data_IF_542295404950
#
_entry.id   IF_542295404950
#
_cell.length_a   1.000
_cell.length_b   1.000
_cell.length_c   1.000
_cell.angle_alpha   90.00
_cell.angle_beta   90.00
_cell.angle_gamma   90.00
#
_symmetry.space_group_name_H-M   'P 1'
#
loop_
_entity.id
_entity.type
_entity.pdbx_description
1 polymer ?
#
# COMPACT_ATOMS: atom_id res chain seq x y z
N UNK A 1 11.38 5.15 0.13
CA UNK A 1 10.87 4.65 1.01
C UNK A 1 9.98 5.71 1.79
N UNK A 2 9.73 7.16 0.75
CA UNK A 2 8.98 8.45 0.45
C UNK A 2 7.81 7.61 1.26
N UNK A 3 6.65 6.90 0.71
CA UNK A 3 5.20 6.59 1.00
C UNK A 3 5.38 5.84 2.23
N UNK A 4 6.25 5.11 2.98
CA UNK A 4 6.02 4.83 4.47
C UNK A 4 6.93 5.46 5.62
N UNK A 5 7.51 6.84 4.97
CA UNK A 5 7.94 8.02 5.86
C UNK A 5 6.50 8.42 6.29
N UNK A 6 6.11 8.54 5.11
CA UNK A 6 4.93 9.73 4.82
C UNK A 6 3.41 9.45 6.27
N UNK A 7 2.97 8.10 5.69
CA UNK A 7 2.03 7.44 6.58
C UNK A 7 2.31 7.08 7.81
N UNK A 8 3.84 6.88 8.33
CA UNK A 8 4.29 6.90 9.71
C UNK A 8 3.95 8.56 10.42
N UNK A 9 4.06 9.21 9.50
CA UNK A 9 4.43 10.87 10.63
C UNK A 9 2.43 11.07 10.27
N UNK A 10 2.52 10.75 9.04
CA UNK A 10 0.21 10.87 9.19
C UNK A 10 -0.41 10.07 10.41
N UNK A 11 0.27 9.02 11.00
CA UNK A 11 -0.14 8.28 11.22
C UNK A 11 0.02 8.72 13.24
N UNK A 12 1.53 9.26 13.17
CA UNK A 12 2.34 9.65 14.41
C UNK A 12 1.38 11.43 14.65
N UNK A 13 1.08 11.76 13.70
CA UNK A 13 -0.11 13.04 14.05
C UNK A 13 -1.33 13.00 14.14
N UNK A 14 -1.86 11.60 14.21
CA UNK A 14 -3.37 11.28 14.34
C UNK A 14 -4.03 11.61 12.89
N UNK A 15 -3.81 11.92 12.13
CA UNK A 15 -4.03 12.22 10.07
C UNK A 15 -4.64 11.43 9.94
N UNK A 16 -3.91 10.02 10.04
CA UNK A 16 -4.93 9.48 9.67
C UNK A 16 -5.14 7.85 10.63
N UNK A 17 -5.62 6.92 10.44
CA UNK A 17 -6.29 6.00 11.42
C UNK A 17 -4.78 4.79 11.51
N UNK A 18 -5.04 4.19 12.52
CA UNK A 18 -3.69 2.71 12.67
C UNK A 18 -4.66 1.64 11.65
N UNK A 19 -5.62 1.63 11.53
CA UNK A 19 -6.39 0.68 10.49
C UNK A 19 -6.04 0.89 8.97
N UNK A 20 -5.87 2.58 8.62
CA UNK A 20 -5.57 3.04 7.48
C UNK A 20 -4.00 2.76 7.39
N UNK A 21 -2.93 3.14 8.03
CA UNK A 21 -1.74 2.69 8.28
C UNK A 21 -1.21 1.37 8.06
N UNK A 22 -2.15 0.18 8.70
CA UNK A 22 -1.89 -0.66 8.39
C UNK A 22 -2.58 -1.34 6.89
N UNK A 23 -3.26 -1.07 6.97
CA UNK A 23 -3.92 -1.25 5.35
C UNK A 23 -2.88 -0.76 4.23
N UNK A 24 -2.50 -0.08 4.41
CA UNK A 24 -2.33 0.28 3.53
C UNK A 24 -0.32 0.07 2.80
N UNK A 25 0.30 -0.25 4.54
CA UNK A 25 1.69 -0.81 5.08
C UNK A 25 1.68 -2.38 4.47
N UNK A 26 0.25 -2.83 4.49
CA UNK A 26 0.24 -4.00 3.91
C UNK A 26 0.04 -4.76 2.37
N UNK A 27 -0.27 -3.56 2.01
CA UNK A 27 -0.57 -3.50 0.44
C UNK A 27 1.43 -3.30 -0.28
N UNK A 28 1.53 -2.15 0.54
CA UNK A 28 3.33 -2.12 -0.13
C UNK A 28 4.16 -3.19 0.30
N UNK A 29 3.77 -3.74 1.65
CA UNK A 29 4.69 -5.23 1.85
C UNK A 29 3.61 -6.09 0.80
N UNK A 30 3.03 -6.55 0.32
CA UNK A 30 2.49 -7.50 -0.54
C UNK A 30 3.24 -6.88 -2.03
N UNK A 31 3.57 -5.86 -2.13
CA UNK A 31 4.54 -5.32 -3.83
C UNK A 31 5.69 -5.36 -3.61
N UNK A 32 6.14 -5.39 -2.48
CA UNK A 32 7.78 -6.04 -2.50
C UNK A 32 7.93 -7.02 -2.11
N UNK A 33 6.97 -8.46 -1.79
CA UNK A 33 6.94 -9.61 -1.72
C UNK A 33 6.83 -10.10 -3.44
N UNK A 34 5.74 -9.96 -4.08
CA UNK A 34 5.59 -9.91 -5.65
C UNK A 34 6.77 -9.80 -6.42
N UNK A 35 7.81 -8.28 -5.86
CA UNK A 35 9.20 -8.26 -6.12
C UNK A 35 9.68 -9.28 -6.06
N UNK A 36 10.40 -9.90 -4.82
CA UNK A 36 10.93 -10.81 -4.54
C UNK A 36 10.56 -12.13 -4.97
N UNK A 37 9.05 -12.41 -5.28
CA UNK A 37 9.09 -13.85 -5.97
C UNK A 37 9.26 -13.65 -7.50
N UNK A 38 8.95 -12.38 -8.14
CA UNK A 38 9.41 -12.16 -9.91
C UNK A 38 10.96 -12.39 -9.85
N UNK A 39 11.89 -11.79 -8.81
CA UNK A 39 13.55 -12.51 -8.71
C UNK A 39 13.97 -14.02 -8.52
N UNK A 40 12.74 -14.89 -8.10
CA UNK A 40 12.98 -15.88 -7.35
C UNK A 40 12.36 -16.51 -8.70
N UNK A 41 11.83 -15.91 -9.88
CA UNK A 41 11.06 -17.16 -11.08
C UNK A 41 10.03 -17.53 -10.47
N UNK A 42 8.55 -17.08 -9.83
CA UNK A 42 7.53 -17.25 -10.17
C UNK A 42 6.90 -16.87 -11.29
N UNK A 43 6.16 -17.68 -11.70
CA UNK A 43 5.23 -17.35 -13.23
C UNK A 43 4.51 -16.22 -13.30
N UNK A 44 5.05 -15.33 -14.66
CA UNK A 44 4.12 -13.85 -15.06
C UNK A 44 2.27 -14.21 -14.15
N UNK A 45 1.98 -15.46 -14.50
CA UNK A 45 0.31 -15.40 -14.64
C UNK A 45 0.09 -15.55 -12.59
N UNK A 46 1.13 -15.81 -12.02
CA UNK A 46 0.87 -15.59 -10.54
C UNK A 46 1.43 -14.43 -9.95
N UNK A 47 1.92 -13.42 -10.58
CA UNK A 47 2.64 -12.57 -10.30
C UNK A 47 1.29 -11.41 -10.75
N UNK A 48 0.90 -11.32 -11.55
CA UNK A 48 -0.57 -10.75 -11.98
C UNK A 48 -1.98 -11.13 -11.22
N UNK A 49 -2.03 -12.33 -10.99
CA UNK A 49 -2.82 -13.09 -10.35
C UNK A 49 -2.74 -12.01 -8.47
N UNK A 50 -1.65 -11.69 -8.22
CA UNK A 50 -1.33 -11.37 -7.19
C UNK A 50 -1.42 -9.93 -6.98
N UNK A 51 -0.69 -9.28 -8.15
CA UNK A 51 -0.87 -8.09 -8.42
C UNK A 51 -2.51 -7.28 -8.84
N UNK A 52 -3.26 -8.13 -9.13
CA UNK A 52 -4.05 -7.87 -9.28
C UNK A 52 -5.07 -7.52 -7.78
N UNK A 53 -5.02 -8.77 -7.01
CA UNK A 53 -5.43 -8.86 -5.46
C UNK A 53 -4.91 -7.87 -4.69
N UNK A 54 -3.84 -7.04 -5.15
CA UNK A 54 -3.40 -6.06 -4.25
C UNK A 54 -4.14 -4.74 -4.73
N UNK A 55 -4.51 -4.46 -6.32
CA UNK A 55 -5.13 -3.66 -6.92
C UNK A 55 -6.11 -3.25 -6.24
N UNK A 56 -7.26 -4.37 -6.23
CA UNK A 56 -8.60 -4.83 -5.59
C UNK A 56 -8.57 -3.96 -4.09
N UNK A 57 -7.87 -4.35 -3.15
CA UNK A 57 -6.97 -3.95 -2.06
C UNK A 57 -7.07 -2.57 -1.60
N UNK A 58 -6.39 -1.73 -2.70
CA UNK A 58 -6.06 -0.67 -3.13
C UNK A 58 -6.71 0.43 -3.30
N UNK A 59 -8.02 -0.34 -4.10
CA UNK A 59 -9.20 0.69 -4.24
C UNK A 59 -9.92 0.44 -3.08
N UNK A 60 -9.96 -0.85 -2.28
CA UNK A 60 -11.00 -0.93 -1.43
C UNK A 60 -10.47 0.20 -0.21
N UNK A 61 -9.19 0.43 0.08
CA UNK A 61 -8.66 1.19 1.14
C UNK A 61 -8.88 2.34 0.43
N UNK A 62 -8.89 3.16 -0.69
CA UNK A 62 -9.57 4.45 -1.21
C UNK A 62 -10.67 4.31 -1.22
N UNK A 63 -11.77 3.92 -1.06
CA UNK A 63 -13.07 3.31 -0.97
C UNK A 63 -13.40 4.08 0.88
N UNK A 64 -12.67 3.45 1.29
CA UNK A 64 -12.62 3.27 2.79
C UNK A 64 -12.07 4.48 3.55
N UNK A 65 -11.16 4.90 2.87
CA UNK A 65 -10.06 6.43 2.98
C UNK A 65 -9.73 6.98 2.10
N UNK A 66 -10.91 7.58 2.02
CA UNK A 66 -10.67 8.85 0.61
C UNK A 66 -10.03 9.72 0.49
N UNK A 67 -9.78 10.59 1.79
CA UNK A 67 -8.61 11.26 1.89
C UNK A 67 -7.54 11.02 2.49
N UNK A 68 -6.99 9.26 2.13
CA UNK A 68 -5.50 9.24 2.68
C UNK A 68 -5.14 9.46 1.86
N UNK A 69 -5.04 9.92 0.06
CA UNK A 69 -4.37 9.93 -1.27
C UNK A 69 -3.44 11.14 -1.10
N UNK A 70 -5.11 12.60 -0.66
CA UNK A 70 -4.92 14.27 -0.77
C UNK A 70 -3.68 14.42 0.62
N UNK A 71 -3.63 13.38 1.75
CA UNK A 71 -2.85 13.23 2.80
C UNK A 71 -1.83 12.96 2.47
N UNK A 72 -1.11 12.21 1.89
CA UNK A 72 0.08 12.00 1.33
C UNK A 72 0.42 12.58 0.50
N UNK A 73 -0.17 13.60 -0.50
CA UNK A 73 0.28 14.19 -1.34
C UNK A 73 0.14 15.71 -0.77
N UNK A 74 -0.21 15.78 0.08
CA UNK A 74 -0.06 17.17 0.99
C UNK A 74 1.47 17.46 1.94
N UNK A 75 1.83 16.33 1.41
CA UNK A 75 3.81 16.49 2.04
C UNK A 75 4.93 16.16 1.06
N UNK A 76 4.30 16.02 -0.43
CA UNK A 76 5.00 15.97 -1.57
C UNK A 76 5.36 17.29 -2.07
#
# INVERSE_FOLDING_TARGET
DYLMDTLEILRATHEISNDAFLEAGSIQGGLSLILNLLSQGISEAEANSQLLRLKERAKSLNGTYPELDTKIESRR
#
